data_IF_012682029400
#
_entry.id   IF_012682029400
#
_cell.length_a   1.000
_cell.length_b   1.000
_cell.length_c   1.000
_cell.angle_alpha   90.00
_cell.angle_beta   90.00
_cell.angle_gamma   90.00
#
_symmetry.space_group_name_H-M   'P 1'
#
loop_
_entity.id
_entity.type
_entity.pdbx_description
1 polymer ?
#
# COMPACT_ATOMS: atom_id res chain seq x y z
N UNK A 1 -23.60 -7.95 -1.90
CA UNK A 1 -22.41 -8.15 -2.32
C UNK A 1 -21.39 -8.10 -1.60
N UNK A 2 -21.00 -9.43 -1.50
CA UNK A 2 -19.81 -9.12 -0.26
C UNK A 2 -18.18 -8.34 -0.42
N UNK A 3 -18.20 -8.12 -1.75
CA UNK A 3 -17.57 -7.01 -1.79
C UNK A 3 -17.87 -6.25 -2.94
N UNK A 4 -18.01 -5.03 -3.08
CA UNK A 4 -17.47 -3.56 -3.96
C UNK A 4 -16.52 -3.15 -4.29
N UNK A 5 -15.68 -2.94 -5.27
CA UNK A 5 -14.98 -2.18 -5.16
C UNK A 5 -13.88 -2.58 -6.81
N UNK A 6 -13.00 -1.52 -7.29
CA UNK A 6 -12.01 -1.79 -8.20
C UNK A 6 -10.66 -0.79 -8.36
N UNK A 7 -10.03 -1.31 -9.47
CA UNK A 7 -8.86 -0.33 -9.46
C UNK A 7 -9.47 1.26 -9.82
N UNK A 8 -9.01 2.48 -8.66
CA UNK A 8 -9.50 4.05 -8.78
C UNK A 8 -8.08 4.59 -9.15
N UNK A 9 -7.10 4.05 -9.92
CA UNK A 9 -5.89 4.06 -10.56
C UNK A 9 -4.55 3.37 -10.87
N UNK A 10 -3.40 4.41 -11.01
CA UNK A 10 -1.94 4.04 -10.77
C UNK A 10 -1.48 4.03 -8.94
N UNK A 11 -0.65 2.87 -9.10
CA UNK A 11 -0.03 2.90 -7.75
C UNK A 11 0.90 4.09 -7.51
N UNK A 12 1.30 4.12 -8.77
CA UNK A 12 2.34 5.70 -8.33
C UNK A 12 1.61 7.34 -7.98
N UNK A 13 0.34 7.14 -8.64
CA UNK A 13 -0.75 8.51 -8.39
C UNK A 13 -1.02 9.05 -6.81
N UNK A 14 -0.38 7.82 -6.06
CA UNK A 14 -1.48 7.51 -4.94
C UNK A 14 0.28 7.73 -3.81
N UNK A 15 0.92 8.64 -4.40
CA UNK A 15 2.20 8.39 -3.64
C UNK A 15 2.47 9.91 -3.16
N UNK A 16 1.70 11.07 -3.83
CA UNK A 16 2.05 12.60 -3.74
C UNK A 16 0.66 13.30 -4.14
N UNK A 17 -0.12 13.86 -2.95
CA UNK A 17 -0.79 14.78 -2.94
C UNK A 17 -2.10 14.73 -4.10
N UNK A 18 -2.36 13.33 -3.84
CA UNK A 18 -3.56 12.72 -4.36
C UNK A 18 -5.13 13.25 -4.05
N UNK A 19 -4.96 13.34 -2.74
CA UNK A 19 -6.68 14.10 -2.19
C UNK A 19 -6.65 15.42 -1.19
N UNK A 20 -8.06 15.64 -1.57
CA UNK A 20 -7.88 16.84 -0.39
C UNK A 20 -9.05 16.11 0.60
N UNK A 21 -8.50 16.31 1.70
CA UNK A 21 -9.45 15.98 2.94
C UNK A 21 -10.64 16.88 3.46
N UNK A 22 -11.99 16.41 3.42
CA UNK A 22 -13.29 17.21 3.62
C UNK A 22 -14.00 16.22 5.22
N UNK A 23 -14.72 16.84 5.39
CA UNK A 23 -14.89 16.98 7.10
C UNK A 23 -15.79 15.50 6.93
N UNK A 24 -16.47 15.24 6.40
CA UNK A 24 -17.31 13.79 6.26
C UNK A 24 -16.77 12.78 5.23
N UNK A 25 -15.86 13.03 4.06
CA UNK A 25 -15.26 12.43 2.73
C UNK A 25 -14.06 12.58 2.43
N UNK A 26 -13.40 12.56 1.40
CA UNK A 26 -12.36 12.75 0.15
C UNK A 26 -12.40 12.82 -0.57
N UNK A 27 -11.57 13.71 -1.68
CA UNK A 27 -11.95 14.64 -2.72
C UNK A 27 -10.88 14.43 -3.65
N UNK A 28 -10.47 13.38 -4.22
CA UNK A 28 -9.48 13.14 -5.05
C UNK A 28 -9.39 13.68 -6.28
N UNK A 29 -8.03 14.64 -6.63
CA UNK A 29 -7.62 15.69 -7.20
C UNK A 29 -7.41 15.52 -8.82
N UNK A 30 -7.80 14.32 -8.91
CA UNK A 30 -7.39 13.59 -10.28
C UNK A 30 -9.03 13.39 -10.57
N UNK A 31 -9.86 13.41 -11.42
CA UNK A 31 -11.53 14.29 -11.97
C UNK A 31 -11.34 12.28 -12.27
N UNK A 32 -10.40 11.52 -13.29
CA UNK A 32 -10.88 9.92 -13.01
C UNK A 32 -10.96 9.36 -12.29
N UNK A 33 -10.17 9.72 -10.89
CA UNK A 33 -9.94 9.06 -9.93
C UNK A 33 -11.57 9.39 -8.94
N UNK A 34 -11.99 10.85 -8.84
CA UNK A 34 -13.07 11.21 -8.38
C UNK A 34 -13.90 10.54 -8.74
N UNK A 35 -14.20 10.19 -10.29
CA UNK A 35 -15.41 9.74 -10.69
C UNK A 35 -15.62 8.57 -10.35
N UNK A 36 -14.58 7.68 -10.38
CA UNK A 36 -14.43 6.04 -9.67
C UNK A 36 -14.94 6.36 -8.52
N UNK A 37 -14.59 6.61 -7.75
CA UNK A 37 -14.66 7.25 -5.96
C UNK A 37 -16.27 7.37 -5.73
N UNK A 38 -16.73 8.60 -6.59
CA UNK A 38 -18.32 8.84 -6.45
C UNK A 38 -19.02 7.32 -7.36
N UNK A 39 -18.75 6.66 -8.42
CA UNK A 39 -19.47 5.83 -8.64
C UNK A 39 -19.20 4.56 -7.74
N UNK A 40 -18.08 4.53 -6.74
CA UNK A 40 -18.14 3.35 -5.57
C UNK A 40 -18.68 4.13 -4.87
N UNK A 41 -19.38 5.19 -3.74
CA UNK A 41 -20.15 5.65 -3.11
C UNK A 41 -21.54 4.77 -3.67
N UNK A 42 -21.71 5.78 -5.12
CA UNK A 42 -23.41 5.52 -5.49
C UNK A 42 -23.16 4.30 -5.79
N UNK A 43 -22.81 2.94 -5.77
CA UNK A 43 -22.77 1.62 -5.94
C UNK A 43 -23.48 1.01 -4.63
N UNK A 44 -22.43 1.29 -3.53
CA UNK A 44 -23.01 1.04 -2.12
C UNK A 44 -23.63 1.63 -1.45
N UNK A 45 -24.45 2.82 -2.07
CA UNK A 45 -25.72 3.68 -1.82
C UNK A 45 -25.41 4.55 -0.25
N UNK A 46 -24.09 5.24 -0.07
CA UNK A 46 -23.58 6.15 0.51
C UNK A 46 -23.03 7.83 -0.88
N UNK A 47 -23.72 8.44 0.42
CA UNK A 47 -23.16 9.91 0.13
C UNK A 47 -21.74 10.25 -0.22
N UNK A 48 -21.22 9.51 1.25
CA UNK A 48 -19.95 10.10 1.70
C UNK A 48 -19.28 9.19 2.12
N UNK A 49 -18.21 9.25 2.13
CA UNK A 49 -16.94 8.24 2.47
C UNK A 49 -16.97 8.12 4.77
N UNK A 50 -17.39 9.16 4.75
CA UNK A 50 -17.49 8.67 6.11
C UNK A 50 -18.58 8.21 6.70
N UNK A 51 -19.82 8.00 5.52
CA UNK A 51 -21.04 7.22 5.90
C UNK A 51 -21.48 5.63 5.46
N UNK A 52 -19.62 4.97 5.42
CA UNK A 52 -19.51 3.87 5.24
C UNK A 52 -19.80 2.67 6.68
N UNK A 53 -20.62 1.92 6.40
CA UNK A 53 -20.93 0.70 7.31
C UNK A 53 -19.52 -0.22 7.25
N UNK A 54 -19.67 -0.84 6.30
CA UNK A 54 -18.38 -1.36 5.81
C UNK A 54 -17.01 -1.37 6.12
N UNK A 55 -15.78 -2.29 6.13
CA UNK A 55 -14.55 -1.85 6.57
C UNK A 55 -13.69 -1.33 5.01
N UNK A 56 -12.97 0.01 4.97
CA UNK A 56 -12.60 -0.09 3.71
C UNK A 56 -11.00 -1.12 3.46
N UNK A 57 -11.13 -1.21 2.28
CA UNK A 57 -9.36 -2.00 2.00
C UNK A 57 -8.83 -1.67 0.90
N UNK A 58 -7.78 -0.68 1.54
CA UNK A 58 -6.69 0.19 0.62
C UNK A 58 -5.21 -0.60 0.17
N UNK A 59 -4.96 -0.23 -1.06
CA UNK A 59 -3.73 -0.56 -1.34
C UNK A 59 -2.57 1.09 -1.02
N UNK A 60 -3.36 1.89 -0.87
CA UNK A 60 -2.33 3.65 -0.81
C UNK A 60 -1.32 3.22 -0.33
N UNK A 61 -0.17 4.09 -0.94
CA UNK A 61 1.26 3.70 -0.61
C UNK A 61 2.14 2.85 -0.29
N UNK A 62 1.54 1.35 -0.87
CA UNK A 62 1.98 0.23 -0.85
C UNK A 62 2.81 -0.02 -1.88
N UNK A 63 2.89 0.96 -3.03
CA UNK A 63 3.60 0.75 -4.04
C UNK A 63 5.22 0.62 -4.14
N UNK A 64 5.54 -0.07 -3.17
CA UNK A 64 6.85 -0.11 -2.40
C UNK A 64 7.74 0.21 -3.69
N UNK A 65 7.62 -0.56 -4.71
CA UNK A 65 9.18 -0.54 -5.38
C UNK A 65 9.89 0.84 -6.36
N UNK A 66 8.63 1.84 -6.12
CA UNK A 66 8.95 3.16 -6.20
C UNK A 66 9.77 4.05 -5.31
N UNK A 67 9.41 3.78 -3.81
CA UNK A 67 10.31 4.27 -3.12
C UNK A 67 11.54 3.80 -2.61
N UNK A 68 11.67 2.22 -2.99
CA UNK A 68 12.78 1.70 -3.40
C UNK A 68 13.65 1.62 -4.62
N UNK A 69 13.22 2.59 -5.52
CA UNK A 69 13.89 2.96 -6.52
C UNK A 69 15.61 3.27 -6.92
N UNK A 70 16.21 2.65 -7.00
CA UNK A 70 18.12 1.85 -6.95
C UNK A 70 18.32 3.24 -7.04
N UNK A 71 17.95 3.98 -7.98
CA UNK A 71 18.59 5.55 -8.17
C UNK A 71 18.91 6.52 -6.96
N UNK A 72 17.50 6.28 -6.07
CA UNK A 72 16.99 7.09 -5.04
C UNK A 72 18.25 6.99 -3.90
N UNK A 73 18.71 5.46 -3.71
CA UNK A 73 19.73 5.31 -2.91
C UNK A 73 20.81 5.30 -2.53
N UNK A 74 21.42 5.58 -3.93
CA UNK A 74 22.87 5.71 -4.45
C UNK A 74 23.79 6.49 -3.71
N UNK A 75 23.44 7.97 -3.14
CA UNK A 75 24.26 8.62 -2.54
C UNK A 75 24.26 8.25 -0.77
N UNK A 76 23.51 7.38 -0.27
CA UNK A 76 23.54 6.72 0.96
C UNK A 76 24.11 5.53 0.79
N UNK A 77 24.81 4.94 0.20
CA UNK A 77 25.97 3.88 0.14
C UNK A 77 27.27 4.20 0.19
N UNK A 78 27.94 3.42 0.61
CA UNK A 78 28.98 3.21 1.19
C UNK A 78 30.11 2.85 -0.19
N UNK A 79 31.71 3.23 -0.27
CA UNK A 79 32.38 2.98 -1.75
C UNK A 79 32.32 1.68 -2.05
N UNK A 80 32.02 0.81 -1.13
CA UNK A 80 31.92 -0.75 -1.52
C UNK A 80 30.53 -0.95 -2.34
N UNK A 81 29.76 0.15 -2.39
CA UNK A 81 28.16 0.04 -2.49
C UNK A 81 26.90 -0.73 -1.46
N UNK A 82 27.81 -1.42 -0.44
CA UNK A 82 26.62 -1.40 0.55
C UNK A 82 26.02 0.02 1.34
N UNK A 83 24.98 -0.53 2.34
CA UNK A 83 24.71 0.83 3.17
C UNK A 83 25.63 0.35 4.11
N UNK A 84 25.66 1.98 4.84
CA UNK A 84 26.56 1.66 6.31
C UNK A 84 25.85 1.09 7.03
N UNK A 85 26.22 0.32 8.20
CA UNK A 85 25.37 -0.61 9.19
C UNK A 85 24.50 0.10 10.27
N UNK A 86 23.34 -0.41 9.99
CA UNK A 86 21.93 -0.05 10.50
C UNK A 86 21.49 1.32 10.01
N UNK A 87 21.68 1.83 8.42
CA UNK A 87 21.04 2.71 7.76
C UNK A 87 19.59 2.25 7.54
N UNK A 88 19.28 1.26 6.93
CA UNK A 88 17.94 0.77 6.30
C UNK A 88 17.23 0.27 7.45
N UNK A 89 17.74 0.32 9.05
CA UNK A 89 17.19 0.27 10.31
C UNK A 89 16.79 1.47 11.28
N UNK A 90 17.48 2.84 10.66
CA UNK A 90 18.17 3.86 11.36
C UNK A 90 16.90 4.80 11.36
N UNK A 91 16.48 6.06 12.18
CA UNK A 91 15.85 6.50 11.83
C UNK A 91 15.55 7.59 10.67
N UNK A 92 16.82 7.96 10.09
CA UNK A 92 16.91 8.56 8.85
C UNK A 92 16.52 7.93 7.87
N UNK A 93 16.35 6.67 7.59
CA UNK A 93 15.59 6.14 6.91
C UNK A 93 14.23 6.11 6.96
N UNK A 94 13.76 5.78 8.51
CA UNK A 94 12.27 5.70 8.48
C UNK A 94 11.94 7.25 7.90
N UNK A 95 11.98 8.08 8.57
CA UNK A 95 11.68 9.27 7.91
C UNK A 95 11.61 9.67 6.64
N UNK A 96 12.50 9.40 5.89
CA UNK A 96 12.87 9.56 4.57
C UNK A 96 11.73 8.54 3.94
N UNK A 97 11.96 7.73 4.21
CA UNK A 97 10.58 6.94 3.62
C UNK A 97 8.88 7.38 3.92
N UNK A 98 8.65 7.20 5.22
CA UNK A 98 7.69 8.61 5.72
C UNK A 98 7.14 9.55 5.21
N UNK A 99 8.59 10.60 4.74
CA UNK A 99 8.39 11.96 4.28
C UNK A 99 7.76 11.36 2.62
N UNK A 100 8.88 10.19 1.71
CA UNK A 100 7.93 10.29 0.31
C UNK A 100 5.92 9.57 0.52
N UNK A 101 5.85 8.48 1.61
CA UNK A 101 4.81 7.88 1.99
C UNK A 101 3.68 9.05 2.31
N UNK A 102 4.18 10.40 2.72
CA UNK A 102 3.34 11.02 3.88
C UNK A 102 2.00 11.38 3.45
N UNK A 103 1.60 11.87 2.03
CA UNK A 103 0.41 12.07 1.66
C UNK A 103 -0.80 10.82 1.86
N UNK A 104 0.06 9.68 1.53
CA UNK A 104 -0.99 8.37 1.40
C UNK A 104 -1.14 8.02 3.36
N UNK A 105 0.09 7.94 4.25
CA UNK A 105 -0.27 7.90 5.47
C UNK A 105 -1.43 9.39 6.32
N UNK A 106 -1.34 10.37 5.41
CA UNK A 106 -2.02 11.05 5.92
C UNK A 106 -3.58 11.04 5.40
N UNK A 107 -4.06 10.36 3.95
CA UNK A 107 -5.03 9.79 3.73
C UNK A 107 -5.68 8.60 4.62
N UNK A 108 -4.67 7.65 5.14
CA UNK A 108 -5.22 6.40 6.39
C UNK A 108 -5.82 7.22 7.36
N UNK A 109 -5.03 8.30 8.00
CA UNK A 109 -4.96 9.05 9.39
C UNK A 109 -6.73 9.49 9.16
N UNK A 110 -7.14 10.47 7.79
CA UNK A 110 -8.27 10.53 8.05
C UNK A 110 -9.08 10.10 7.59
N UNK A 111 -9.51 8.91 7.14
CA UNK A 111 -10.10 7.73 6.96
C UNK A 111 -10.40 7.12 8.10
N UNK A 112 -9.38 7.28 8.56
CA UNK A 112 -9.78 6.74 10.45
C UNK A 112 -10.18 7.68 11.28
N UNK A 113 -9.71 8.73 11.08
CA UNK A 113 -10.52 9.89 11.82
C UNK A 113 -11.86 10.14 11.69
N UNK A 114 -12.49 9.55 10.18
CA UNK A 114 -14.15 9.38 10.16
C UNK A 114 -14.43 8.24 10.60
N UNK A 115 -13.64 7.93 11.36
CA UNK A 115 -14.55 6.78 12.16
C UNK A 115 -14.51 5.20 11.25
N UNK A 116 -13.94 5.60 10.43
CA UNK A 116 -13.76 3.62 9.38
C UNK A 116 -13.08 2.66 9.82
N UNK A 117 -13.69 1.45 9.75
CA UNK A 117 -12.71 0.62 10.12
C UNK A 117 -11.58 0.43 8.73
N UNK A 118 -10.35 0.44 8.77
CA UNK A 118 -9.11 0.61 7.62
C UNK A 118 -8.69 -0.66 7.54
N UNK A 119 -8.14 -1.59 6.61
CA UNK A 119 -7.32 -2.61 6.21
C UNK A 119 -6.59 -1.97 5.04
N UNK A 120 -5.07 -2.23 5.16
CA UNK A 120 -4.26 -2.49 4.33
C UNK A 120 -3.34 -3.81 3.62
N UNK A 121 -3.77 -4.05 2.96
CA UNK A 121 -3.12 -4.54 1.93
C UNK A 121 -1.37 -5.18 1.66
N UNK A 122 -0.62 -5.44 2.04
CA UNK A 122 0.70 -5.93 1.67
C UNK A 122 0.99 -6.13 -0.03
N UNK A 123 1.82 -5.66 -0.48
CA UNK A 123 1.50 -5.62 -1.86
C UNK A 123 2.47 -7.14 -2.19
N UNK A 124 2.52 -7.70 -3.37
CA UNK A 124 3.13 -8.86 -3.63
C UNK A 124 4.38 -8.42 -3.03
N UNK A 125 5.65 -9.53 -3.09
CA UNK A 125 6.87 -9.81 -2.47
C UNK A 125 7.70 -9.74 -3.74
N UNK A 126 7.31 -8.77 -4.50
CA UNK A 126 8.06 -8.79 -6.06
C UNK A 126 8.78 -7.73 -6.36
N UNK A 127 10.00 -7.66 -6.38
CA UNK A 127 10.84 -6.65 -6.53
C UNK A 127 11.39 -6.29 -8.02
N UNK A 128 11.23 -5.62 -8.69
CA UNK A 128 11.01 -5.10 -10.48
C UNK A 128 12.52 -4.44 -10.18
N UNK A 129 13.45 -5.05 -11.53
CA UNK A 129 14.77 -4.66 -11.70
C UNK A 129 15.65 -3.25 -11.12
N UNK A 130 14.29 -2.34 -11.61
CA UNK A 130 14.87 -0.81 -11.22
C UNK A 130 14.96 -0.33 -9.86
N UNK A 131 14.08 -1.63 -8.58
CA UNK A 131 14.12 -1.08 -7.60
C UNK A 131 15.34 -2.21 -6.22
N UNK A 132 15.72 -1.69 -5.49
CA UNK A 132 16.94 -2.26 -4.33
C UNK A 132 15.63 -3.42 -3.71
N UNK A 133 16.02 -4.24 -3.58
CA UNK A 133 15.78 -5.66 -2.99
C UNK A 133 15.43 -5.37 -1.17
N UNK A 134 16.62 -4.59 -0.75
CA UNK A 134 17.05 -4.27 0.76
C UNK A 134 15.85 -3.02 1.14
N UNK A 135 15.99 -2.17 0.47
CA UNK A 135 15.16 -0.63 0.33
C UNK A 135 13.80 -1.55 0.26
N UNK A 136 13.39 -2.37 -0.89
CA UNK A 136 12.05 -2.27 -0.83
C UNK A 136 11.35 -3.04 0.89
N UNK A 137 12.33 -4.21 0.92
CA UNK A 137 11.79 -4.48 2.35
C UNK A 137 11.67 -4.12 3.67
N UNK A 138 12.77 -2.78 3.93
CA UNK A 138 12.89 -2.24 4.41
C UNK A 138 11.83 -0.69 4.51
N UNK A 139 11.68 -0.44 3.30
CA UNK A 139 10.65 0.89 3.10
C UNK A 139 9.50 0.26 3.24
N UNK A 140 8.82 -1.11 3.13
CA UNK A 140 7.51 -1.59 3.19
C UNK A 140 7.49 -2.00 4.80
N UNK A 141 8.27 -2.44 5.52
CA UNK A 141 8.53 -2.25 7.00
C UNK A 141 8.37 -1.19 7.80
N UNK A 142 9.15 0.03 7.25
CA UNK A 142 7.99 1.15 7.69
C UNK A 142 7.23 1.65 7.53
N UNK A 143 6.44 1.34 6.44
CA UNK A 143 5.27 1.57 5.78
C UNK A 143 4.29 1.06 6.84
N UNK A 144 4.59 -0.41 6.82
CA UNK A 144 3.68 -1.19 7.55
C UNK A 144 3.36 -1.02 9.19
N UNK A 145 4.64 -0.87 9.63
CA UNK A 145 4.61 0.11 10.64
C UNK A 145 3.92 1.45 11.49
N UNK A 146 4.19 2.09 10.22
CA UNK A 146 3.35 3.82 10.66
C UNK A 146 1.76 3.45 9.99
N UNK A 147 1.52 2.37 9.08
CA UNK A 147 -0.07 2.27 9.54
C UNK A 147 -0.72 1.27 10.38
N UNK A 148 0.15 0.59 11.21
CA UNK A 148 -0.22 0.10 12.34
C UNK A 148 -0.37 1.25 13.29
N UNK A 149 0.75 1.68 13.61
CA UNK A 149 0.59 2.92 14.52
C UNK A 149 -0.68 4.17 13.97
N UNK A 150 -1.17 4.02 13.28
CA UNK A 150 -2.14 5.15 12.90
C UNK A 150 -3.78 3.98 13.45
N UNK A 151 -3.81 2.84 13.94
CA UNK A 151 -4.73 1.86 13.85
C UNK A 151 -5.11 0.97 12.82
N UNK A 152 -4.44 0.91 11.44
CA UNK A 152 -4.71 0.27 10.25
C UNK A 152 -4.58 -1.20 10.43
N UNK A 153 -5.38 -2.12 10.42
CA UNK A 153 -5.53 -3.58 10.23
C UNK A 153 -4.31 -3.76 8.94
N UNK A 154 -3.38 -4.41 9.42
CA UNK A 154 -2.55 -5.07 8.01
C UNK A 154 -2.48 -6.47 7.81
N UNK A 155 -3.08 -6.90 6.28
CA UNK A 155 -3.16 -8.13 5.93
C UNK A 155 -1.93 -8.18 5.26
N UNK A 156 -1.07 -9.20 5.86
CA UNK A 156 0.58 -9.20 5.58
C UNK A 156 0.14 -11.48 5.45
N UNK A 157 0.29 -11.53 4.17
CA UNK A 157 -0.10 -12.96 3.62
C UNK A 157 1.98 -13.51 3.62
N UNK A 158 2.58 -12.37 3.51
CA UNK A 158 3.75 -12.89 3.27
C UNK A 158 4.45 -14.25 3.55
N UNK A 159 3.94 -15.06 4.95
CA UNK A 159 4.16 -16.12 5.69
C UNK A 159 3.76 -17.28 4.59
N UNK A 160 2.51 -17.06 3.99
CA UNK A 160 1.78 -17.47 3.37
C UNK A 160 2.43 -17.62 1.31
N UNK A 161 3.16 -16.85 1.39
CA UNK A 161 3.20 -16.28 -0.31
C UNK A 161 4.32 -16.15 -0.61
N UNK A 162 5.95 -16.28 0.29
CA UNK A 162 6.61 -16.00 0.12
C UNK A 162 7.55 -17.31 0.03
N UNK A 163 8.82 -17.95 -0.32
CA UNK A 163 9.99 -18.84 -0.61
C UNK A 163 10.66 -18.55 0.66
N UNK A 164 11.73 -19.00 0.79
CA UNK A 164 12.56 -19.09 1.67
C UNK A 164 13.56 -17.45 2.00
N UNK A 165 13.74 -16.98 0.78
CA UNK A 165 14.73 -16.24 0.61
C UNK A 165 13.57 -14.52 0.67
N UNK A 166 12.32 -14.55 1.01
CA UNK A 166 11.49 -13.84 1.13
C UNK A 166 10.72 -13.55 0.15
N UNK A 167 10.70 -14.06 -1.29
CA UNK A 167 10.42 -14.04 -2.68
C UNK A 167 8.73 -14.32 -3.11
N UNK A 168 8.39 -13.78 -3.63
CA UNK A 168 6.59 -14.28 -3.30
C UNK A 168 7.09 -15.56 -4.88
N UNK A 169 6.71 -16.72 -4.23
CA UNK A 169 6.49 -17.86 -4.73
C UNK A 169 6.01 -17.69 -6.28
N UNK A 170 6.49 -18.52 -7.37
CA UNK A 170 6.10 -18.28 -8.57
C UNK A 170 4.36 -18.80 -8.93
N UNK A 171 3.74 -19.78 -7.92
CA UNK A 171 2.35 -20.04 -7.97
C UNK A 171 1.61 -18.54 -7.78
N UNK A 172 1.97 -17.40 -7.41
CA UNK A 172 1.52 -16.52 -6.86
C UNK A 172 1.73 -14.89 -8.05
N UNK A 173 2.31 -15.62 -8.49
CA UNK A 173 3.25 -14.50 -9.35
C UNK A 173 2.51 -14.29 -10.59
N UNK A 174 2.12 -13.18 -11.46
CA UNK A 174 1.63 -12.66 -12.30
C UNK A 174 3.10 -13.37 -13.39
N UNK A 175 3.02 -14.02 -14.59
CA UNK A 175 4.09 -14.70 -15.33
C UNK A 175 4.70 -13.39 -16.01
N UNK A 176 3.76 -12.44 -16.75
CA UNK A 176 4.91 -11.37 -17.49
C UNK A 176 5.04 -10.29 -16.77
N UNK A 177 4.65 -9.67 -15.80
CA UNK A 177 4.15 -8.70 -15.16
C UNK A 177 5.43 -8.49 -13.67
N UNK A 178 6.32 -7.45 -13.56
CA UNK A 178 7.65 -7.99 -12.30
C UNK A 178 6.65 -7.89 -11.29
N UNK A 179 5.56 -7.16 -11.21
CA UNK A 179 5.07 -6.23 -9.93
C UNK A 179 3.49 -6.92 -9.15
N UNK A 180 3.12 -7.33 -10.37
CA UNK A 180 1.70 -7.86 -9.86
C UNK A 180 1.51 -9.49 -9.14
N UNK A 181 0.74 -9.76 -8.33
CA UNK A 181 0.27 -10.92 -7.95
C UNK A 181 -0.95 -11.62 -8.82
N UNK A 182 -0.95 -12.75 -9.25
CA UNK A 182 -1.90 -13.29 -10.01
C UNK A 182 -3.30 -13.61 -9.38
N UNK A 183 -3.99 -14.00 -9.73
CA UNK A 183 -5.46 -14.44 -9.42
C UNK A 183 -5.40 -15.32 -8.07
N UNK A 184 -4.59 -16.03 -7.84
CA UNK A 184 -4.38 -17.21 -6.91
C UNK A 184 -4.05 -16.22 -5.57
N UNK A 185 -3.18 -15.38 -5.63
CA UNK A 185 -2.81 -14.77 -4.44
C UNK A 185 -3.85 -13.46 -4.50
N UNK A 186 -4.73 -13.24 -5.51
CA UNK A 186 -5.83 -12.55 -4.98
C UNK A 186 -6.88 -12.68 -4.30
N UNK A 187 -7.15 -14.11 -4.73
CA UNK A 187 -7.76 -15.04 -3.80
C UNK A 187 -7.61 -15.31 -2.24
N UNK A 188 -6.21 -15.73 -2.25
CA UNK A 188 -5.77 -15.19 -1.07
C UNK A 188 -5.62 -14.17 0.09
N UNK A 189 -6.06 -12.58 -0.76
CA UNK A 189 -6.47 -11.59 -0.20
C UNK A 189 -8.19 -12.09 0.43
N UNK A 190 -8.63 -11.87 -0.39
CA UNK A 190 -10.31 -12.47 -0.35
C UNK A 190 -10.51 -13.27 0.58
N UNK A 191 -10.06 -13.94 1.17
CA UNK A 191 -9.98 -15.53 1.77
C UNK A 191 -9.98 -14.72 3.31
N UNK A 192 -8.68 -14.13 3.34
CA UNK A 192 -8.16 -13.63 4.14
C UNK A 192 -8.90 -12.54 4.90
N UNK A 193 -9.52 -11.54 3.89
CA UNK A 193 -11.08 -10.75 4.14
C UNK A 193 -11.81 -11.37 5.15
N UNK A 194 -12.00 -12.35 4.26
CA UNK A 194 -13.59 -13.08 4.66
C UNK A 194 -13.42 -13.52 6.03
N UNK A 195 -12.49 -13.79 6.44
CA UNK A 195 -11.99 -14.63 7.51
C UNK A 195 -11.59 -13.66 8.58
N UNK A 196 -11.69 -12.33 8.28
CA UNK A 196 -11.73 -11.36 9.37
C UNK A 196 -13.11 -10.52 9.32
N UNK A 197 -13.68 -11.18 8.75
CA UNK A 197 -15.45 -10.44 8.86
C UNK A 197 -15.57 -9.32 8.13
N UNK A 198 -15.02 -9.44 6.94
CA UNK A 198 -15.59 -8.69 5.76
C UNK A 198 -16.75 -9.54 5.05
#
# INVERSE_FOLDING_TARGET
MPFVGGPVGSGRDFTVGFFDAHDDDVVFRDTAVQELHCGFLTTVGVPRLGRLTVPLVSTFGLSVHFYATTANWQIYRTGDGDFPAGFLTGGLFDDIVRAMARDALAFYRHVRGLGLRVLAVLPPQRVPGMSDPQVFTAAQETIRRALAGLGVEIVDLRTRVTDATGRQRAAFCEPDDPIHGNLAFGRLIVADLLARGL
#
